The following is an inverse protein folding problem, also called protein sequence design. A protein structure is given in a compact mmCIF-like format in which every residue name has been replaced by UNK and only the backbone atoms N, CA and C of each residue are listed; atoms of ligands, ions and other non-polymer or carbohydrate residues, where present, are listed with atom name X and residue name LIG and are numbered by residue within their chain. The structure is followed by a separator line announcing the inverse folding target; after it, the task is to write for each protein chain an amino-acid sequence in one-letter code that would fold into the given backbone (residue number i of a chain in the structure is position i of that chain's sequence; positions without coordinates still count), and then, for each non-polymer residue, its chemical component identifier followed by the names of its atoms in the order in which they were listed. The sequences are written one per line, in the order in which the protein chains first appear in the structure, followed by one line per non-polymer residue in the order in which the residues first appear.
data_IF_334122613688
#
_entry.id   IF_334122613688
#
_cell.length_a   1.000
_cell.length_b   1.000
_cell.length_c   1.000
_cell.angle_alpha   90.00
_cell.angle_beta   90.00
_cell.angle_gamma   90.00
#
_symmetry.space_group_name_H-M   'P 1'
#
loop_
_entity.id
_entity.type
_entity.pdbx_description
1 polymer ?
#
# COMPACT_ATOMS: atom_id res chain seq x y z
N UNK A 1 -4.94 -11.16 -4.45
CA UNK A 1 -3.40 -11.26 -4.05
C UNK A 1 -2.19 -11.68 -4.87
N UNK A 2 -1.40 -10.70 -5.22
CA UNK A 2 0.17 -10.64 -5.52
C UNK A 2 1.13 -11.43 -4.79
N UNK A 3 1.44 -12.64 -5.42
CA UNK A 3 2.31 -13.63 -4.55
C UNK A 3 3.79 -13.49 -5.33
N UNK A 4 4.59 -12.80 -4.63
CA UNK A 4 6.33 -12.80 -5.70
C UNK A 4 7.34 -13.71 -4.70
N UNK A 5 7.76 -14.85 -5.43
CA UNK A 5 8.62 -15.94 -4.65
C UNK A 5 10.06 -15.24 -5.48
N UNK A 6 11.18 -14.89 -4.76
CA UNK A 6 12.21 -14.49 -5.03
C UNK A 6 13.17 -15.44 -4.52
N UNK A 7 14.19 -16.60 -5.29
CA UNK A 7 15.08 -17.42 -4.73
C UNK A 7 16.01 -17.99 -5.72
N UNK A 8 16.99 -18.03 -5.22
CA UNK A 8 18.69 -18.74 -5.98
C UNK A 8 18.83 -20.03 -5.69
N UNK A 9 18.16 -21.10 -6.71
CA UNK A 9 18.92 -22.58 -6.75
C UNK A 9 20.79 -22.32 -6.37
N UNK A 10 21.06 -22.51 -5.57
CA UNK A 10 22.77 -22.86 -5.28
C UNK A 10 23.12 -24.19 -5.67
N UNK A 11 24.10 -24.13 -6.38
CA UNK A 11 24.92 -25.31 -6.83
C UNK A 11 25.31 -26.13 -5.93
N UNK A 12 25.38 -25.83 -5.04
CA UNK A 12 26.03 -26.91 -3.89
C UNK A 12 24.75 -27.83 -3.07
N UNK A 13 23.66 -28.04 -3.26
CA UNK A 13 22.87 -29.05 -3.23
C UNK A 13 22.12 -28.58 -1.79
N UNK A 14 22.50 -27.06 -1.15
CA UNK A 14 21.49 -26.75 -0.27
C UNK A 14 20.35 -26.25 -0.58
N UNK A 15 19.04 -26.34 -0.34
CA UNK A 15 17.54 -25.82 -0.26
C UNK A 15 17.63 -24.62 -0.83
N UNK A 16 17.18 -24.73 -1.39
CA UNK A 16 16.65 -23.20 -2.04
C UNK A 16 15.87 -22.31 -0.88
N UNK A 17 16.81 -21.01 -0.31
CA UNK A 17 16.13 -20.17 0.67
C UNK A 17 15.55 -19.39 -0.47
N UNK A 18 13.86 -18.93 -0.21
CA UNK A 18 13.39 -18.41 -0.97
C UNK A 18 12.84 -17.19 -0.05
N UNK A 19 12.30 -16.06 -0.55
CA UNK A 19 11.74 -15.29 0.30
C UNK A 19 10.05 -15.24 -0.71
N UNK A 20 8.97 -14.94 -0.15
CA UNK A 20 7.76 -14.85 -0.32
C UNK A 20 7.51 -13.63 -0.19
N UNK A 21 7.12 -12.80 -0.40
CA UNK A 21 6.60 -11.24 -0.45
C UNK A 21 4.84 -11.18 -0.79
N UNK A 22 4.01 -11.01 0.24
CA UNK A 22 2.69 -11.12 0.32
C UNK A 22 1.78 -9.70 0.65
N UNK A 23 0.55 -9.79 0.10
CA UNK A 23 -0.11 -8.70 0.41
C UNK A 23 -1.11 -8.92 1.23
N UNK A 24 -1.12 -8.09 2.20
CA UNK A 24 -1.90 -8.51 3.22
C UNK A 24 -3.49 -8.68 2.80
N UNK A 25 -4.20 -7.92 1.71
CA UNK A 25 -5.50 -7.92 1.85
C UNK A 25 -6.18 -7.28 2.55
N UNK A 26 -7.63 -7.90 2.48
CA UNK A 26 -8.35 -7.73 3.83
C UNK A 26 -8.70 -9.30 4.45
N UNK A 27 -7.49 -9.79 4.98
CA UNK A 27 -7.70 -10.89 5.10
C UNK A 27 -7.42 -10.95 6.62
N UNK A 28 -7.63 -11.69 7.97
CA UNK A 28 -7.35 -11.94 9.21
C UNK A 28 -5.92 -12.51 9.23
N UNK A 29 -5.34 -11.97 10.82
CA UNK A 29 -4.23 -12.52 10.94
C UNK A 29 -4.11 -13.80 10.97
N UNK A 30 -4.94 -14.46 11.44
CA UNK A 30 -5.05 -15.98 11.29
C UNK A 30 -4.45 -16.73 10.17
N UNK A 31 -5.22 -16.51 9.13
CA UNK A 31 -4.65 -16.48 7.61
C UNK A 31 -3.47 -16.36 6.86
N UNK A 32 -2.89 -15.47 7.66
CA UNK A 32 -1.35 -15.03 7.00
C UNK A 32 -0.25 -15.96 7.91
N UNK A 33 -1.02 -16.11 9.65
CA UNK A 33 0.14 -17.05 10.14
C UNK A 33 -0.17 -18.51 9.84
N UNK A 34 -1.29 -19.00 9.22
CA UNK A 34 -1.17 -20.50 8.86
C UNK A 34 -0.52 -20.56 7.65
N UNK A 35 -0.68 -19.51 6.58
CA UNK A 35 -0.05 -19.74 5.21
C UNK A 35 1.85 -19.63 6.00
N UNK A 36 2.00 -18.53 7.10
CA UNK A 36 3.72 -18.64 7.06
C UNK A 36 4.15 -19.95 7.70
N UNK A 37 3.44 -20.31 8.68
CA UNK A 37 3.87 -21.57 9.22
C UNK A 37 3.55 -22.54 8.25
N UNK A 38 2.94 -22.69 7.15
CA UNK A 38 3.47 -24.20 6.13
C UNK A 38 4.40 -23.83 5.25
N UNK A 39 4.65 -22.35 4.75
CA UNK A 39 5.76 -22.35 4.12
C UNK A 39 7.46 -22.32 4.86
N UNK A 40 7.48 -22.17 5.94
CA UNK A 40 8.58 -21.91 6.97
C UNK A 40 8.95 -23.65 7.25
N UNK A 41 7.39 -24.41 7.28
CA UNK A 41 8.20 -26.23 7.18
C UNK A 41 9.49 -26.57 5.49
N UNK A 42 9.32 -25.45 4.70
CA UNK A 42 10.04 -25.68 3.32
C UNK A 42 10.99 -24.84 3.03
N UNK A 43 11.29 -24.38 4.22
CA UNK A 43 12.31 -23.31 4.54
C UNK A 43 12.11 -21.99 3.59
N UNK A 44 11.13 -21.87 3.36
CA UNK A 44 10.65 -20.94 2.45
C UNK A 44 10.25 -19.48 3.39
N UNK A 45 11.04 -18.62 3.45
CA UNK A 45 10.28 -16.97 4.16
C UNK A 45 9.59 -16.38 4.10
N UNK A 46 8.52 -15.98 5.06
CA UNK A 46 6.95 -15.45 4.12
C UNK A 46 7.07 -13.79 4.73
N UNK A 47 7.22 -12.85 4.07
CA UNK A 47 6.94 -11.66 4.32
C UNK A 47 5.45 -11.06 3.75
N UNK A 48 4.90 -10.86 4.88
CA UNK A 48 3.37 -10.43 4.48
C UNK A 48 3.24 -8.74 4.97
N UNK A 49 2.97 -7.95 4.12
CA UNK A 49 3.13 -6.54 4.51
C UNK A 49 1.90 -5.74 5.27
N UNK A 50 2.32 -5.02 6.09
CA UNK A 50 1.42 -4.60 7.45
C UNK A 50 0.64 -3.91 6.73
N UNK A 51 0.67 -3.43 5.84
CA UNK A 51 -0.22 -2.12 4.44
C UNK A 51 -1.15 -3.71 3.74
N UNK A 52 -1.97 -3.25 3.19
CA UNK A 52 -3.04 -3.99 2.70
C UNK A 52 -2.31 -4.57 1.51
N UNK A 53 -1.54 -3.50 0.41
CA UNK A 53 -0.73 -3.65 -0.46
C UNK A 53 0.55 -3.11 -0.82
N UNK A 54 1.44 -3.41 -1.59
CA UNK A 54 2.73 -2.63 -1.92
C UNK A 54 2.42 -1.27 -1.78
N UNK A 55 1.25 -1.00 -3.08
CA UNK A 55 0.98 0.32 -3.43
C UNK A 55 0.60 1.47 -2.12
N UNK A 56 0.34 0.74 -1.20
CA UNK A 56 -0.11 1.79 -0.11
C UNK A 56 0.84 2.00 0.64
N UNK A 57 2.41 2.20 0.57
CA UNK A 57 3.59 2.49 0.76
C UNK A 57 3.92 3.62 -0.41
N UNK A 58 3.14 4.02 -1.30
CA UNK A 58 3.71 5.62 -2.37
C UNK A 58 2.07 6.27 -1.86
N UNK A 59 1.38 5.94 -0.83
CA UNK A 59 0.57 7.19 -0.20
C UNK A 59 1.11 7.96 0.60
N UNK A 60 1.91 8.33 0.19
CA UNK A 60 2.87 9.23 1.32
C UNK A 60 2.54 10.66 0.55
N UNK A 61 2.31 11.58 1.82
CA UNK A 61 1.54 12.92 1.24
C UNK A 61 2.37 13.73 1.06
N UNK A 62 3.91 13.66 1.74
CA UNK A 62 5.09 14.12 0.87
C UNK A 62 5.81 13.94 -0.39
N UNK A 63 5.77 12.67 -0.32
CA UNK A 63 5.94 11.82 -2.08
C UNK A 63 5.04 12.66 -3.08
N UNK A 64 3.53 12.71 -2.59
CA UNK A 64 2.62 12.37 -4.14
C UNK A 64 3.14 14.40 -4.04
N UNK A 65 2.90 15.52 -2.89
CA UNK A 65 3.21 16.44 -3.37
C UNK A 65 4.83 16.65 -4.28
N UNK A 66 5.69 16.57 -3.83
CA UNK A 66 6.59 16.34 -4.75
C UNK A 66 6.61 15.83 -6.19
N UNK A 67 6.44 14.48 -5.82
CA UNK A 67 5.96 13.70 -7.67
C UNK A 67 4.80 14.69 -8.88
N UNK A 68 3.83 15.32 -8.02
CA UNK A 68 2.71 16.32 -8.20
C UNK A 68 3.98 17.43 -9.05
N UNK A 69 4.58 18.11 -8.18
CA UNK A 69 5.38 19.45 -7.97
C UNK A 69 6.20 18.88 -9.49
N UNK A 70 7.03 17.98 -9.50
CA UNK A 70 8.12 17.62 -10.43
C UNK A 70 7.14 17.17 -11.93
N UNK A 71 6.33 16.78 -12.19
CA UNK A 71 5.05 16.94 -13.27
C UNK A 71 4.64 18.04 -13.69
N UNK A 72 3.93 19.14 -12.66
CA UNK A 72 4.27 20.05 -13.42
C UNK A 72 4.74 20.54 -14.21
N UNK A 73 6.51 20.82 -13.48
CA UNK A 73 7.35 21.10 -14.27
C UNK A 73 7.73 20.82 -15.52
N UNK A 74 7.53 19.29 -15.67
CA UNK A 74 7.89 19.08 -16.90
C UNK A 74 7.16 19.14 -18.27
N UNK A 75 5.72 18.99 -17.53
CA UNK A 75 4.56 19.42 -18.46
C UNK A 75 4.72 20.67 -19.23
N UNK A 76 5.40 21.45 -18.13
CA UNK A 76 5.15 22.93 -18.82
C UNK A 76 6.43 23.14 -20.02
N UNK A 77 7.20 22.31 -20.25
CA UNK A 77 7.30 22.26 -21.39
C UNK A 77 6.96 22.85 -22.79
N UNK A 78 7.41 22.94 -24.11
CA UNK A 78 6.38 24.21 -24.80
C UNK A 78 5.65 23.11 -25.17
N UNK A 79 4.23 22.88 -24.96
CA UNK A 79 3.04 22.76 -25.88
C UNK A 79 2.05 23.38 -25.13
N UNK A 80 1.76 25.07 -25.77
CA UNK A 80 1.03 26.06 -25.17
C UNK A 80 0.60 26.26 -23.32
N UNK A 81 1.67 26.83 -22.78
CA UNK A 81 1.23 26.69 -21.40
C UNK A 81 -0.13 27.29 -21.10
N UNK A 82 -0.85 26.05 -20.48
CA UNK A 82 -1.79 25.98 -19.80
C UNK A 82 -1.25 26.08 -18.31
N UNK A 83 -0.44 26.99 -17.82
CA UNK A 83 -0.35 27.08 -16.08
C UNK A 83 -1.55 26.74 -15.62
N UNK A 84 -0.85 25.47 -14.46
CA UNK A 84 -2.15 25.06 -13.85
C UNK A 84 -2.84 26.51 -12.66
N UNK A 85 -3.86 26.30 -13.06
CA UNK A 85 -5.38 27.32 -12.87
C UNK A 85 -5.00 27.65 -11.43
N UNK A 86 -4.36 26.81 -10.43
CA UNK A 86 -4.34 26.58 -9.17
C UNK A 86 -2.99 26.61 -8.66
N UNK A 87 -2.62 27.22 -7.41
CA UNK A 87 -1.16 26.68 -6.73
C UNK A 87 -0.99 25.14 -6.46
N UNK A 88 -0.23 25.17 -6.72
CA UNK A 88 0.68 23.69 -6.35
C UNK A 88 0.35 23.17 -4.68
N UNK A 89 -0.02 22.05 -4.32
CA UNK A 89 -0.97 21.86 -2.90
C UNK A 89 0.26 21.69 -1.87
N UNK A 90 0.87 22.11 -0.59
CA UNK A 90 1.36 21.76 0.31
C UNK A 90 1.37 20.16 0.77
N UNK A 91 1.60 20.02 1.65
CA UNK A 91 2.14 18.21 2.19
C UNK A 91 0.48 17.98 2.85
N UNK A 92 0.45 19.27 3.72
CA UNK A 92 -0.79 18.96 4.30
C UNK A 92 -2.18 19.02 3.68
N UNK A 93 -2.39 20.15 2.35
CA UNK A 93 -3.09 20.35 1.45
C UNK A 93 -3.22 19.00 0.62
N UNK A 94 -2.79 17.94 0.57
CA UNK A 94 -2.03 16.50 0.05
C UNK A 94 -3.10 15.73 0.86
N UNK A 95 -2.39 15.51 2.07
CA UNK A 95 -3.11 15.02 3.02
C UNK A 95 -4.82 15.32 3.11
N UNK A 96 -4.74 16.16 3.14
CA UNK A 96 -6.90 16.59 3.36
C UNK A 96 -7.31 16.12 2.09
N UNK A 97 -6.70 16.54 0.79
CA UNK A 97 -6.98 16.04 -0.54
C UNK A 97 -6.97 13.84 -0.31
N UNK A 98 -6.07 13.41 0.04
CA UNK A 98 -6.53 12.08 0.44
C UNK A 98 -7.23 11.90 0.81
N UNK A 99 -7.93 12.68 1.90
CA UNK A 99 -8.93 11.92 2.99
C UNK A 99 -10.12 12.33 2.36
N UNK A 100 -9.88 13.83 1.40
CA UNK A 100 -11.92 13.68 0.97
C UNK A 100 -11.50 12.41 -0.45
N UNK A 101 -10.54 12.20 -1.45
CA UNK A 101 -10.86 11.36 -2.39
C UNK A 101 -10.92 9.88 -2.05
N UNK A 102 -10.59 9.59 -0.65
CA UNK A 102 -10.71 8.66 -0.40
C UNK A 102 -12.37 7.82 0.24
N UNK A 103 -12.84 8.88 0.93
CA UNK A 103 -13.59 8.65 1.39
C UNK A 103 -14.97 8.08 0.58
N UNK A 104 -15.39 7.96 -0.37
CA UNK A 104 -16.31 6.81 -0.96
C UNK A 104 -15.94 5.62 -0.97
N UNK A 105 -14.74 5.34 -0.33
CA UNK A 105 -13.84 3.75 -0.46
C UNK A 105 -14.35 2.66 0.91
N UNK A 106 -14.70 4.23 1.99
CA UNK A 106 -15.20 3.52 3.25
C UNK A 106 -16.00 2.44 3.11
N UNK A 107 -17.27 2.19 2.69
CA UNK A 107 -18.16 1.37 2.77
C UNK A 107 -17.72 0.19 2.02
N UNK A 108 -17.18 0.23 1.10
CA UNK A 108 -16.49 -0.99 0.50
C UNK A 108 -15.21 -1.48 1.50
N UNK A 109 -14.43 -1.02 1.90
CA UNK A 109 -13.42 -1.06 3.03
C UNK A 109 -13.47 -1.56 4.01
N UNK A 110 -14.62 -1.48 4.75
CA UNK A 110 -15.13 -2.34 5.67
C UNK A 110 -16.31 -3.33 5.01
N UNK A 111 -17.04 -3.32 4.36
CA UNK A 111 -17.50 -4.59 3.95
C UNK A 111 -16.67 -5.57 3.66
N UNK A 112 -15.80 -5.45 2.87
CA UNK A 112 -14.63 -5.88 2.62
C UNK A 112 -14.09 -6.94 4.25
N UNK A 113 -13.52 -5.95 5.03
CA UNK A 113 -12.89 -6.44 5.66
C UNK A 113 -13.88 -7.46 6.91
N UNK A 114 -15.11 -6.95 6.66
CA UNK A 114 -15.79 -7.91 7.92
C UNK A 114 -16.65 -9.33 6.91
N UNK A 115 -16.35 -9.63 5.59
CA UNK A 115 -16.86 -10.27 4.73
C UNK A 115 -15.68 -11.10 5.15
N UNK A 116 -14.47 -11.06 4.96
CA UNK A 116 -13.42 -11.81 4.99
C UNK A 116 -13.19 -12.37 6.63
N UNK A 117 -13.68 -11.77 7.78
CA UNK A 117 -13.86 -11.93 8.87
C UNK A 117 -14.80 -13.09 9.19
N UNK A 118 -15.82 -13.04 8.60
CA UNK A 118 -17.18 -14.25 8.62
C UNK A 118 -16.62 -15.12 8.00
N UNK A 119 -16.10 -15.30 6.72
CA UNK A 119 -16.05 -16.36 6.37
C UNK A 119 -14.54 -17.05 6.79
N UNK A 120 -13.66 -16.48 7.68
CA UNK A 120 -12.78 -17.04 8.10
C UNK A 120 -13.57 -17.94 9.80
N UNK A 121 -14.32 -17.55 10.13
CA UNK A 121 -15.09 -17.11 11.83
C UNK A 121 -15.93 -18.20 11.66
N UNK A 122 -16.71 -18.46 10.13
CA UNK A 122 -17.68 -19.86 10.38
C UNK A 122 -18.95 -19.78 11.60
N UNK A 123 -19.18 -19.95 12.11
CA UNK A 123 -19.90 -20.56 13.34
C UNK A 123 -19.50 -20.48 14.28
N UNK A 124 -18.13 -19.54 14.39
CA UNK A 124 -17.83 -19.43 16.05
C UNK A 124 -18.90 -18.18 16.85
N UNK A 125 -19.35 -18.75 17.86
CA UNK A 125 -20.52 -17.68 18.61
C UNK A 125 -19.97 -16.52 19.39
N UNK A 126 -18.79 -16.17 19.03
CA UNK A 126 -17.87 -14.79 19.76
C UNK A 126 -18.31 -13.98 18.29
N UNK A 127 -18.58 -14.16 17.21
CA UNK A 127 -18.19 -13.40 15.62
C UNK A 127 -19.07 -12.11 15.81
N UNK A 128 -20.13 -11.64 16.38
CA UNK A 128 -20.56 -10.41 16.61
C UNK A 128 -19.91 -9.78 17.32
N UNK A 129 -19.62 -9.95 18.67
CA UNK A 129 -18.05 -9.23 19.54
C UNK A 129 -17.04 -8.92 18.23
N UNK A 130 -16.57 -9.47 17.87
CA UNK A 130 -15.44 -10.05 17.04
C UNK A 130 -15.45 -8.95 15.50
N UNK A 131 -17.03 -8.61 15.30
CA UNK A 131 -17.46 -8.07 14.20
C UNK A 131 -17.57 -6.29 15.41
N UNK A 132 -18.02 -6.10 15.85
CA UNK A 132 -18.39 -4.81 16.82
C UNK A 132 -16.67 -4.33 17.19
N UNK A 133 -15.70 -5.21 17.52
CA UNK A 133 -14.38 -4.50 17.57
C UNK A 133 -13.96 -4.58 16.22
N UNK A 134 -13.67 -4.74 15.55
CA UNK A 134 -13.29 -4.37 13.77
C UNK A 134 -14.33 -3.35 13.37
N UNK A 135 -15.16 -2.85 13.71
CA UNK A 135 -15.64 -1.74 13.45
C UNK A 135 -15.20 -0.60 13.81
N UNK A 136 -15.26 -0.89 15.89
CA UNK A 136 -14.49 0.34 16.37
C UNK A 136 -13.07 0.50 15.55
N UNK A 137 -12.46 -0.65 15.80
CA UNK A 137 -11.00 -0.08 14.99
C UNK A 137 -11.28 0.32 14.19
N UNK A 138 -11.59 -0.20 13.16
CA UNK A 138 -12.09 0.56 11.65
C UNK A 138 -11.88 2.11 11.53
N UNK A 139 -13.37 2.33 12.23
CA UNK A 139 -13.73 3.78 12.61
C UNK A 139 -12.10 4.74 12.77
N UNK A 140 -11.66 4.39 14.39
CA UNK A 140 -11.03 4.96 14.59
C UNK A 140 -9.43 5.02 13.43
N UNK A 141 -9.12 4.34 12.90
CA UNK A 141 -8.32 4.28 12.20
C UNK A 141 -8.56 5.21 10.52
N UNK A 142 -10.04 5.11 10.43
CA UNK A 142 -10.42 5.33 8.94
C UNK A 142 -10.13 7.27 9.50
N UNK A 143 -10.56 8.02 10.68
CA UNK A 143 -9.83 9.35 10.94
C UNK A 143 -9.00 9.82 10.62
N UNK A 144 -7.83 9.14 10.89
CA UNK A 144 -6.80 9.46 10.34
C UNK A 144 -5.93 9.22 9.62
N UNK A 145 -5.03 9.85 8.39
CA UNK A 145 -4.37 9.55 7.20
C UNK A 145 -3.60 8.20 7.23
N UNK A 146 -3.04 8.40 8.10
CA UNK A 146 -1.83 6.73 8.67
C UNK A 146 -2.83 5.67 9.23
N UNK A 147 -3.73 6.08 9.65
CA UNK A 147 -4.73 4.83 10.18
C UNK A 147 -5.47 4.39 8.36
N UNK A 148 -5.89 5.47 7.68
CA UNK A 148 -7.00 4.95 7.04
C UNK A 148 -5.96 4.07 5.42
N UNK A 149 -4.52 5.17 5.46
CA UNK A 149 -3.83 4.51 4.29
C UNK A 149 -2.92 2.80 4.48
N UNK A 150 -3.74 2.59 6.11
CA UNK A 150 -3.33 1.01 6.43
C UNK A 150 -4.82 0.08 5.82
N UNK A 151 -5.83 0.83 5.80
CA UNK A 151 -7.24 0.00 5.01
C UNK A 151 -7.34 -0.18 3.70
N UNK A 152 -7.08 1.22 3.14
CA UNK A 152 -7.72 1.30 1.38
C UNK A 152 -6.94 0.67 1.18
N UNK A 153 -7.51 0.05 -0.55
CA UNK A 153 -6.97 -0.49 -1.43
C UNK A 153 -5.98 0.88 -1.64
N UNK A 154 -4.79 0.53 -2.08
CA UNK A 154 -3.15 0.93 -2.57
C UNK A 154 -3.44 1.70 -3.59
N UNK A 155 -4.07 0.78 -5.16
CA UNK A 155 -4.55 0.89 -6.19
C UNK A 155 -5.67 1.99 -6.55
N UNK A 156 -6.49 1.32 -5.72
CA UNK A 156 -7.70 2.32 -5.40
C UNK A 156 -7.71 3.86 -4.75
N UNK A 157 -6.54 4.31 -3.91
CA UNK A 157 -6.02 5.11 -3.45
C UNK A 157 -5.50 6.14 -3.90
N UNK A 158 -4.47 5.47 -4.79
CA UNK A 158 -3.44 6.20 -5.88
C UNK A 158 -4.23 6.35 -6.68
N UNK A 159 -5.63 6.02 -7.56
CA UNK A 159 -6.52 6.31 -8.32
C UNK A 159 -7.39 7.40 -8.14
N UNK A 160 -7.72 7.26 -7.16
CA UNK A 160 -8.51 8.63 -6.78
C UNK A 160 -7.65 9.79 -6.78
N UNK A 161 -6.51 9.92 -6.10
CA UNK A 161 -5.81 10.44 -6.41
C UNK A 161 -5.24 11.58 -7.24
N UNK A 162 -4.95 10.28 -8.09
CA UNK A 162 -4.53 10.72 -9.74
C UNK A 162 -5.21 11.33 -10.53
N UNK A 163 -6.61 10.69 -10.39
CA UNK A 163 -7.91 11.88 -10.72
C UNK A 163 -8.26 13.23 -10.81
N UNK A 164 -8.17 13.33 -9.16
CA UNK A 164 -8.18 14.62 -8.87
C UNK A 164 -6.88 15.14 -9.58
N UNK A 165 -5.76 15.00 -9.64
CA UNK A 165 -4.63 15.86 -9.92
C UNK A 165 -4.41 15.71 -11.40
N UNK A 166 -5.31 14.76 -12.32
CA UNK A 166 -5.89 15.10 -13.35
C UNK A 166 -6.40 16.31 -13.74
N UNK A 167 -7.91 16.06 -12.79
CA UNK A 167 -8.85 17.16 -13.01
C UNK A 167 -8.52 18.34 -12.96
N UNK A 168 -7.53 18.75 -11.69
CA UNK A 168 -7.56 19.93 -11.16
C UNK A 168 -6.12 20.56 -11.73
N UNK A 169 -4.92 20.14 -12.25
CA UNK A 169 -3.77 20.13 -12.99
C UNK A 169 -3.98 20.18 -14.13
N UNK A 170 -4.60 19.21 -14.84
CA UNK A 170 -4.15 18.40 -15.87
C UNK A 170 -2.88 17.85 -16.03
N UNK A 171 -2.36 17.50 -15.20
CA UNK A 171 -1.24 16.79 -15.19
C UNK A 171 -1.19 15.49 -14.56
N UNK A 172 -0.47 14.36 -15.72
CA UNK A 172 -0.44 12.40 -15.21
C UNK A 172 0.62 12.24 -14.39
N UNK A 173 0.08 11.21 -13.36
CA UNK A 173 0.71 11.00 -12.29
C UNK A 173 0.87 9.59 -12.63
N UNK A 174 2.09 9.10 -12.96
CA UNK A 174 2.51 7.74 -13.10
C UNK A 174 3.22 6.99 -12.12
N UNK A 175 3.31 5.81 -11.97
CA UNK A 175 4.26 5.16 -10.90
C UNK A 175 5.52 5.35 -11.43
N UNK A 176 6.18 5.64 -12.52
CA UNK A 176 7.45 6.11 -12.65
C UNK A 176 7.95 7.26 -12.38
N UNK A 177 6.54 8.17 -12.38
CA UNK A 177 7.04 9.98 -11.57
C UNK A 177 6.74 9.70 -9.91
N UNK A 178 6.32 8.68 -9.64
CA UNK A 178 5.93 8.66 -7.94
C UNK A 178 7.72 8.00 -7.53
N UNK A 179 8.24 6.66 -8.29
CA UNK A 179 9.67 6.23 -7.78
C UNK A 179 10.41 7.13 -8.56
N UNK A 180 10.51 8.04 -9.08
CA UNK A 180 11.28 8.95 -9.14
C UNK A 180 11.38 10.23 -8.42
N UNK A 181 10.49 10.73 -7.99
CA UNK A 181 10.24 11.04 -6.53
C UNK A 181 10.35 10.78 -5.23
N UNK A 182 10.64 9.41 -4.82
CA UNK A 182 10.74 8.88 -4.16
C UNK A 182 11.49 9.31 -3.05
N UNK A 183 11.72 9.39 -2.15
CA UNK A 183 13.16 10.07 -1.20
C UNK A 183 13.42 9.14 -0.18
N UNK A 184 14.82 9.06 1.09
CA UNK A 184 14.64 8.24 1.34
C UNK A 184 14.02 7.90 2.91
N UNK A 185 13.55 9.63 3.10
CA UNK A 185 12.68 9.20 3.84
C UNK A 185 11.70 8.96 3.68
N UNK A 186 10.93 8.94 2.53
CA UNK A 186 9.60 7.81 2.43
C UNK A 186 9.27 6.64 2.64
N UNK A 187 10.73 6.23 3.07
CA UNK A 187 11.07 4.42 2.39
C UNK A 187 11.07 4.08 3.88
N UNK A 188 9.56 3.61 4.27
CA UNK A 188 9.36 3.18 5.77
C UNK A 188 10.28 1.72 6.25
N UNK A 189 11.07 1.80 7.14
CA UNK A 189 11.90 0.88 7.74
C UNK A 189 11.59 -0.75 7.57
N UNK A 190 10.23 -1.09 7.45
CA UNK A 190 9.24 -1.95 6.57
C UNK A 190 10.11 -2.68 5.11
N UNK A 191 9.25 -1.49 4.44
CA UNK A 191 9.74 -1.54 3.20
C UNK A 191 11.67 -1.92 3.14
N UNK A 192 12.23 -1.02 3.62
CA UNK A 192 14.04 -0.83 3.90
C UNK A 192 14.30 -2.57 3.99
N UNK A 193 13.59 -3.24 5.11
CA UNK A 193 13.56 -4.35 5.85
C UNK A 193 13.83 -5.51 4.48
N UNK A 194 12.89 -5.50 4.13
CA UNK A 194 12.66 -6.34 2.86
C UNK A 194 13.65 -6.10 1.58
N UNK A 195 13.75 -4.81 1.07
CA UNK A 195 14.61 -4.74 0.19
C UNK A 195 16.46 -5.25 0.52
N UNK A 196 16.62 -4.77 1.92
CA UNK A 196 18.18 -5.38 2.63
C UNK A 196 17.77 -7.06 2.40
N UNK A 197 16.69 -8.01 2.31
CA UNK A 197 16.70 -9.28 2.62
C UNK A 197 16.34 -9.94 1.59
N UNK A 198 16.34 -8.94 0.38
CA UNK A 198 16.24 -9.59 -1.29
C UNK A 198 17.79 -9.33 -1.47
N UNK A 199 18.17 -8.69 -1.48
CA UNK A 199 19.92 -8.42 -1.81
C UNK A 199 20.71 -9.43 -1.21
N UNK A 200 20.46 -9.94 0.26
CA UNK A 200 20.60 -10.82 1.00
C UNK A 200 20.89 -12.23 0.62
N UNK A 201 19.46 -12.50 -0.18
CA UNK A 201 18.97 -14.02 -0.83
C UNK A 201 19.83 -13.99 -2.17
N UNK A 202 19.62 -12.71 -2.69
CA UNK A 202 20.98 -12.67 -4.04
C UNK A 202 21.95 -12.74 -3.86
N UNK A 203 22.72 -12.61 -2.85
CA UNK A 203 24.33 -12.91 -2.53
C UNK A 203 25.27 -11.60 -3.15
N UNK A 204 24.20 -10.60 -3.08
CA UNK A 204 24.88 -9.14 -3.30
C UNK A 204 25.36 -8.57 -2.05
#
# INVERSE_FOLDING_TARGET
ATMRVIGKQRQDGTKPRALVVRDRDYKPNVVHRRFQEQLEKHDVEVHVWERKEIENYLLVPSLLARALRAAATVDSLPRQAVFPSAPLPSVEEVESVLMQVTEPLKNRTVSRIVYFQMLESGSDPRLPQIIESILDDFDRKWSTWDGRATLIGGDEGLAAFRRWVQDTYRVSLTYGSLLRALAREDVIPEVAGVIDRIFQLAGT
#
